data_IF_796478965187
#
_entry.id   IF_796478965187
#
_cell.length_a   1.000
_cell.length_b   1.000
_cell.length_c   1.000
_cell.angle_alpha   90.00
_cell.angle_beta   90.00
_cell.angle_gamma   90.00
#
_symmetry.space_group_name_H-M   'P 1'
#
loop_
_entity.id
_entity.type
_entity.pdbx_description
1 polymer ?
#
# COMPACT_ATOMS: atom_id res chain seq x y z
N UNK A 1 -23.25 11.62 23.75
CA UNK A 1 -21.65 11.12 22.99
C UNK A 1 -20.82 11.81 23.52
N UNK A 2 -19.85 11.28 24.41
CA UNK A 2 -18.82 12.07 24.79
C UNK A 2 -17.84 12.03 24.41
N UNK A 3 -17.45 13.49 23.69
CA UNK A 3 -16.40 13.91 23.52
C UNK A 3 -14.63 13.69 23.30
N UNK A 4 -14.64 12.43 24.55
CA UNK A 4 -13.72 12.41 25.45
C UNK A 4 -12.21 12.37 24.10
N UNK A 5 -12.37 12.38 23.33
CA UNK A 5 -11.21 12.11 22.35
C UNK A 5 -10.28 13.42 21.61
N UNK A 6 -11.37 14.29 22.23
CA UNK A 6 -10.87 15.78 21.90
C UNK A 6 -9.93 16.70 22.88
N UNK A 7 -9.84 15.94 23.97
CA UNK A 7 -9.34 16.49 25.15
C UNK A 7 -7.69 15.64 25.29
N UNK A 8 -7.29 16.61 26.00
CA UNK A 8 -5.32 15.74 25.46
C UNK A 8 -5.07 14.98 26.27
N UNK A 9 -5.92 13.86 27.10
CA UNK A 9 -5.70 12.45 27.30
C UNK A 9 -6.11 11.63 26.13
N UNK A 10 -6.97 12.39 25.38
CA UNK A 10 -7.27 11.59 24.05
C UNK A 10 -6.12 11.54 22.79
N UNK A 11 -5.19 12.27 22.91
CA UNK A 11 -4.33 12.01 21.84
C UNK A 11 -3.61 11.29 21.68
N UNK A 12 -3.66 10.31 23.11
CA UNK A 12 -3.04 9.20 22.54
C UNK A 12 -4.06 7.90 21.99
N UNK A 13 -5.53 8.30 21.80
CA UNK A 13 -6.56 7.55 21.30
C UNK A 13 -6.63 7.90 19.50
N UNK A 14 -5.91 8.45 18.91
CA UNK A 14 -5.79 8.69 17.62
C UNK A 14 -4.32 8.36 16.74
N UNK A 15 -4.21 7.84 15.95
CA UNK A 15 -2.69 7.35 15.06
C UNK A 15 -2.35 8.46 14.06
N UNK A 16 -1.78 9.10 13.02
CA UNK A 16 -0.94 9.46 12.16
C UNK A 16 -1.25 9.13 11.16
N UNK A 17 -1.78 9.78 10.16
CA UNK A 17 -2.23 9.07 8.82
C UNK A 17 -0.88 10.27 7.87
N UNK A 18 -0.58 9.64 6.88
CA UNK A 18 0.23 10.67 6.12
C UNK A 18 -0.62 11.58 5.33
N UNK A 19 -0.31 12.70 5.18
CA UNK A 19 -1.13 13.96 4.42
C UNK A 19 -1.45 12.96 2.82
N UNK A 20 -0.50 13.13 2.39
CA UNK A 20 -0.15 11.90 1.11
C UNK A 20 -1.24 10.95 0.71
N UNK A 21 -1.78 10.33 1.52
CA UNK A 21 -2.63 9.27 0.80
C UNK A 21 -3.32 8.82 0.21
N UNK A 22 -3.99 10.82 -0.28
CA UNK A 22 -5.02 10.64 -1.22
C UNK A 22 -3.95 10.68 -2.89
N UNK A 23 -2.88 11.25 -2.38
CA UNK A 23 -2.13 10.81 -3.66
C UNK A 23 -1.67 9.68 -4.09
N UNK A 24 -1.75 8.51 -3.70
CA UNK A 24 -1.68 7.36 -3.81
C UNK A 24 -2.81 6.58 -4.88
N UNK A 25 -3.87 7.49 -5.44
CA UNK A 25 -4.82 6.67 -6.03
C UNK A 25 -5.42 5.34 -5.79
N UNK A 26 -5.93 5.09 -4.56
CA UNK A 26 -6.13 4.21 -4.05
C UNK A 26 -7.77 4.06 -4.64
N UNK A 27 -8.35 3.04 -4.50
CA UNK A 27 -9.69 2.97 -4.50
C UNK A 27 -10.37 2.93 -2.83
N UNK A 28 -11.74 3.10 -2.69
CA UNK A 28 -12.27 3.40 -1.90
C UNK A 28 -11.86 1.96 -0.63
N UNK A 29 -11.98 0.63 -0.62
CA UNK A 29 -11.45 -0.80 -0.06
C UNK A 29 -10.06 -0.69 -0.15
N UNK A 30 -9.52 -0.29 -1.29
CA UNK A 30 -7.79 -0.61 -0.60
C UNK A 30 -7.63 0.42 0.21
N UNK A 31 -7.86 1.34 -0.02
CA UNK A 31 -7.35 3.08 0.98
C UNK A 31 -8.26 2.28 2.61
N UNK A 32 -9.02 1.63 2.67
CA UNK A 32 -9.96 1.74 4.10
C UNK A 32 -9.13 0.44 4.89
N UNK A 33 -8.57 -0.50 3.82
CA UNK A 33 -7.61 -1.86 4.15
C UNK A 33 -6.26 -1.10 4.82
N UNK A 34 -5.65 -0.39 3.87
CA UNK A 34 -4.38 0.46 3.57
C UNK A 34 -4.45 1.19 5.34
N UNK A 35 -5.52 2.08 5.40
CA UNK A 35 -5.69 3.06 6.88
C UNK A 35 -5.76 1.76 8.11
N UNK A 36 -6.39 0.88 7.65
CA UNK A 36 -6.41 -0.13 9.00
C UNK A 36 -4.81 -0.79 9.37
N UNK A 37 -4.23 -1.28 8.28
CA UNK A 37 -2.99 -1.38 8.33
C UNK A 37 -2.06 -0.16 8.88
N UNK A 38 -2.11 0.86 8.49
CA UNK A 38 -1.35 2.28 9.29
C UNK A 38 -2.12 2.11 10.64
N UNK A 39 -2.74 1.90 10.87
CA UNK A 39 -3.16 2.04 12.18
C UNK A 39 -2.39 0.83 13.20
N UNK A 40 -2.60 -0.47 12.74
CA UNK A 40 -2.35 -1.50 13.32
C UNK A 40 -0.73 -1.96 13.02
N UNK A 41 -0.19 -1.08 12.21
CA UNK A 41 1.37 -0.53 12.32
C UNK A 41 2.40 -0.71 13.52
N UNK A 42 3.24 -1.06 13.95
CA UNK A 42 4.18 -0.62 15.15
C UNK A 42 5.06 0.48 14.44
N UNK A 43 5.53 1.95 15.65
CA UNK A 43 5.59 2.78 14.98
C UNK A 43 7.28 2.53 14.42
N UNK A 44 8.09 2.04 15.11
CA UNK A 44 9.17 1.40 14.74
C UNK A 44 9.47 0.64 13.49
N UNK A 45 8.79 -0.40 13.87
CA UNK A 45 8.82 -1.76 12.56
C UNK A 45 8.33 -1.40 11.57
N UNK A 46 7.37 -0.27 11.23
CA UNK A 46 6.51 -0.41 9.98
C UNK A 46 5.54 -1.85 9.87
N UNK A 47 5.47 -2.54 10.95
CA UNK A 47 5.05 -3.56 10.54
C UNK A 47 3.74 -4.25 11.46
N UNK A 48 3.05 -5.41 11.05
CA UNK A 48 1.97 -5.68 11.69
C UNK A 48 1.10 -7.01 10.82
N UNK A 49 0.85 -8.09 11.69
CA UNK A 49 0.11 -9.25 11.24
C UNK A 49 -1.35 -9.47 11.50
N UNK A 50 -2.16 -8.95 11.53
CA UNK A 50 -3.27 -8.88 11.57
C UNK A 50 -4.09 -10.63 10.50
N UNK A 51 -4.98 -11.39 10.88
CA UNK A 51 -5.71 -12.07 10.01
C UNK A 51 -6.58 -11.16 8.84
N UNK A 52 -6.73 -12.02 8.16
CA UNK A 52 -7.37 -11.53 7.37
C UNK A 52 -9.21 -10.97 7.83
N UNK A 53 -9.78 -12.24 9.09
CA UNK A 53 -10.65 -12.11 9.44
C UNK A 53 -10.53 -11.10 10.40
N UNK A 54 -9.57 -10.63 11.09
CA UNK A 54 -9.59 -9.43 11.85
C UNK A 54 -9.37 -8.51 10.96
N UNK A 55 -8.68 -8.29 9.79
CA UNK A 55 -8.85 -7.24 9.05
C UNK A 55 -10.67 -6.76 8.56
N UNK A 56 -10.65 -7.80 8.18
CA UNK A 56 -12.88 -7.69 7.55
C UNK A 56 -13.71 -7.43 8.78
N UNK A 57 -13.22 -7.64 10.00
CA UNK A 57 -14.40 -7.18 11.28
C UNK A 57 -13.91 -5.87 10.84
N UNK A 58 -12.55 -5.30 11.20
CA UNK A 58 -12.76 -3.70 11.25
C UNK A 58 -12.79 -2.93 10.54
N UNK A 59 -13.51 -3.18 8.79
CA UNK A 59 -13.50 -2.57 7.70
C UNK A 59 -14.59 -2.96 7.23
N UNK A 60 -15.63 -3.70 8.09
CA UNK A 60 -16.64 -4.31 7.51
C UNK A 60 -16.63 -5.21 5.96
N UNK A 61 -15.75 -5.70 5.96
CA UNK A 61 -15.41 -6.66 4.42
C UNK A 61 -15.24 -8.04 4.85
N UNK A 62 -15.39 -8.99 3.86
CA UNK A 62 -15.59 -10.82 3.78
C UNK A 62 -14.10 -11.09 3.71
N UNK A 63 -13.10 -11.90 4.39
CA UNK A 63 -11.89 -12.08 3.73
C UNK A 63 -11.63 -12.49 2.34
N UNK A 64 -12.43 -12.83 1.61
CA UNK A 64 -12.44 -12.62 0.16
C UNK A 64 -11.81 -11.63 -0.17
N UNK A 65 -12.60 -10.52 0.16
CA UNK A 65 -12.61 -8.81 -0.27
C UNK A 65 -11.30 -8.18 0.43
N UNK A 66 -11.11 -8.59 1.36
CA UNK A 66 -9.49 -8.30 2.44
C UNK A 66 -8.65 -8.92 1.26
N UNK A 67 -8.55 -9.75 0.91
CA UNK A 67 -7.68 -10.48 0.24
C UNK A 67 -7.23 -9.56 -0.80
N UNK A 68 -8.04 -9.53 -1.90
CA UNK A 68 -8.40 -8.46 -3.24
C UNK A 68 -7.55 -7.38 -3.05
N UNK A 69 -7.66 -6.71 -1.84
CA UNK A 69 -7.37 -5.23 -1.84
C UNK A 69 -6.06 -5.25 -0.77
N UNK A 70 -5.61 -6.27 -0.38
CA UNK A 70 -3.99 -6.89 -0.14
C UNK A 70 -3.24 -6.59 -1.16
N UNK A 71 -3.88 -7.51 -2.43
CA UNK A 71 -3.25 -7.97 -3.40
C UNK A 71 -2.83 -6.23 -4.31
N UNK A 72 -3.86 -5.63 -4.31
CA UNK A 72 -4.29 -4.24 -5.00
C UNK A 72 -2.45 -3.57 -4.38
N UNK A 73 -3.17 -3.30 -2.93
CA UNK A 73 -2.32 -2.64 -1.97
C UNK A 73 -0.07 -3.56 -2.23
N UNK A 74 -0.50 -4.55 -2.45
CA UNK A 74 1.02 -5.11 -2.83
C UNK A 74 1.51 -4.76 -3.89
N UNK A 75 0.53 -4.91 -5.29
CA UNK A 75 0.38 -4.80 -6.59
C UNK A 75 1.14 -2.94 -6.73
N UNK A 76 0.72 -1.82 -6.27
CA UNK A 76 1.04 -0.65 -6.30
C UNK A 76 2.37 -0.17 -4.78
N UNK A 77 3.22 -1.23 -4.75
CA UNK A 77 4.15 -1.05 -3.77
C UNK A 77 4.13 -0.46 -2.20
N UNK A 78 2.97 -0.08 -1.90
CA UNK A 78 2.73 0.33 -0.40
C UNK A 78 2.85 -0.68 0.85
N UNK A 79 2.90 -1.94 0.38
CA UNK A 79 3.11 -2.88 1.23
C UNK A 79 3.69 -4.17 0.66
N UNK A 80 4.29 -4.62 1.95
CA UNK A 80 4.98 -6.30 1.12
C UNK A 80 4.29 -6.92 2.28
N UNK A 81 4.19 -8.68 1.78
CA UNK A 81 3.77 -9.52 2.63
C UNK A 81 4.78 -11.08 2.75
N UNK A 82 4.91 -11.46 3.94
CA UNK A 82 5.70 -12.45 4.27
C UNK A 82 4.57 -13.30 4.85
N UNK A 83 4.79 -14.59 4.43
CA UNK A 83 4.11 -16.14 5.30
C UNK A 83 4.49 -15.82 6.21
N UNK A 84 4.13 -16.35 7.56
CA UNK A 84 4.61 -16.88 8.79
C UNK A 84 4.10 -18.36 9.32
N UNK A 85 4.59 -18.86 10.00
CA UNK A 85 4.08 -20.49 10.69
C UNK A 85 4.19 -20.09 11.91
N UNK A 86 3.52 -20.86 12.56
CA UNK A 86 3.27 -21.27 14.14
C UNK A 86 3.19 -22.39 14.28
N UNK A 87 4.58 -22.61 15.08
CA UNK A 87 4.50 -23.87 15.89
C UNK A 87 3.74 -23.97 17.38
N UNK A 88 2.57 -24.89 17.27
CA UNK A 88 1.70 -25.29 18.23
C UNK A 88 2.72 -26.51 19.53
N UNK A 89 2.00 -26.40 20.58
CA UNK A 89 2.51 -27.90 21.56
C UNK A 89 2.20 -28.67 20.93
N UNK A 90 1.44 -29.32 20.06
CA UNK A 90 1.83 -30.65 19.42
C UNK A 90 2.58 -31.10 18.86
N UNK A 91 3.25 -30.24 18.56
CA UNK A 91 4.58 -30.28 17.47
C UNK A 91 4.63 -29.95 16.03
N UNK A 92 2.81 -29.86 15.86
CA UNK A 92 2.71 -29.59 14.33
C UNK A 92 2.98 -27.81 14.23
N UNK A 93 3.24 -27.41 12.77
CA UNK A 93 3.61 -26.49 12.20
C UNK A 93 2.46 -26.01 11.34
N UNK A 94 1.90 -24.86 11.88
CA UNK A 94 0.33 -24.44 11.05
C UNK A 94 0.71 -22.86 10.54
N UNK A 95 0.52 -22.53 8.98
CA UNK A 95 0.53 -21.36 8.63
C UNK A 95 -0.25 -20.16 9.54
N UNK A 96 0.63 -19.11 9.62
CA UNK A 96 -0.13 -17.74 10.49
C UNK A 96 -0.85 -17.12 9.65
N UNK A 97 -0.93 -15.95 10.33
CA UNK A 97 -1.22 -15.13 9.74
C UNK A 97 0.19 -14.08 8.96
N UNK A 98 -0.22 -13.17 7.77
CA UNK A 98 0.66 -12.66 7.20
C UNK A 98 1.33 -11.39 7.89
N UNK A 99 2.62 -11.53 7.53
CA UNK A 99 3.28 -10.54 8.33
C UNK A 99 3.49 -9.27 6.77
N UNK A 100 2.82 -7.93 7.21
CA UNK A 100 2.56 -7.11 6.33
C UNK A 100 3.45 -5.99 7.05
N UNK A 101 4.52 -5.35 5.91
CA UNK A 101 5.49 -4.52 6.34
C UNK A 101 5.04 -3.59 5.11
N UNK A 102 4.58 -1.99 5.77
CA UNK A 102 4.14 -1.16 5.18
C UNK A 102 5.46 -0.15 4.70
N UNK A 103 5.67 0.31 3.40
CA UNK A 103 6.77 1.28 3.21
C UNK A 103 6.20 2.23 3.34
N UNK A 104 7.51 3.48 4.07
CA UNK A 104 7.51 4.76 4.01
C UNK A 104 6.45 5.27 2.88
N UNK A 105 5.56 5.84 3.01
CA UNK A 105 4.92 6.77 1.62
C UNK A 105 5.76 7.49 0.71
N UNK A 106 6.51 8.21 1.71
CA UNK A 106 7.37 9.59 0.81
C UNK A 106 8.16 8.30 -0.33
N UNK A 107 8.55 7.52 -0.08
CA UNK A 107 9.68 6.27 -0.80
C UNK A 107 8.66 5.81 -2.04
N UNK A 108 7.62 5.53 -1.98
CA UNK A 108 6.11 4.84 -2.87
C UNK A 108 5.89 6.19 -3.42
N UNK A 109 5.60 7.23 -3.28
CA UNK A 109 5.89 8.24 -4.23
C UNK A 109 6.52 9.00 -4.70
N UNK A 110 7.84 9.11 -4.20
CA UNK A 110 9.26 9.15 -4.92
C UNK A 110 9.48 8.09 -6.56
N UNK A 111 9.09 7.02 -5.80
CA UNK A 111 9.39 5.53 -6.78
C UNK A 111 8.62 5.76 -8.09
N UNK A 112 7.29 6.34 -7.74
CA UNK A 112 6.18 6.21 -8.58
C UNK A 112 6.26 7.59 -9.56
N UNK A 113 6.97 8.88 -9.31
CA UNK A 113 7.05 9.85 -9.69
C UNK A 113 8.72 9.40 -11.00
N UNK A 114 9.40 8.71 -10.53
CA UNK A 114 10.36 8.51 -11.15
C UNK A 114 9.86 7.54 -12.23
N UNK A 115 8.90 6.64 -12.11
CA UNK A 115 8.57 5.55 -13.34
C UNK A 115 7.90 6.67 -14.53
N UNK A 116 7.05 7.60 -14.02
CA UNK A 116 5.95 8.32 -14.23
C UNK A 116 7.41 9.39 -15.37
N UNK A 117 8.31 9.90 -15.07
CA UNK A 117 9.54 10.33 -15.64
C UNK A 117 10.23 9.70 -16.54
N UNK A 118 10.43 8.26 -16.81
CA UNK A 118 11.21 7.57 -17.14
C UNK A 118 10.18 7.39 -18.11
N UNK A 119 9.03 7.07 -18.02
CA UNK A 119 7.54 6.76 -18.95
C UNK A 119 7.86 7.99 -20.31
N UNK A 120 7.75 9.18 -19.70
CA UNK A 120 7.46 10.39 -20.26
C UNK A 120 9.19 10.58 -21.24
N UNK A 121 9.72 10.19 -20.57
CA UNK A 121 11.35 10.49 -21.60
C UNK A 121 11.34 9.17 -22.81
N UNK A 122 11.16 8.06 -22.51
CA UNK A 122 10.59 7.07 -23.29
C UNK A 122 9.96 7.56 -24.59
N UNK A 123 9.05 8.06 -24.08
CA UNK A 123 7.71 8.65 -25.07
C UNK A 123 8.33 9.58 -25.56
N UNK A 124 9.27 10.94 -25.34
CA UNK A 124 9.66 12.05 -26.11
C UNK A 124 10.89 11.22 -26.94
N UNK A 125 11.64 10.26 -26.62
CA UNK A 125 12.46 9.63 -27.12
C UNK A 125 11.92 9.17 -28.60
N UNK A 126 11.11 8.06 -28.29
CA UNK A 126 9.97 7.96 -29.22
C UNK A 126 9.68 8.39 -30.44
N UNK A 127 8.75 9.63 -30.06
CA UNK A 127 8.25 10.90 -30.94
C UNK A 127 9.37 11.59 -32.20
N UNK A 128 10.75 11.67 -30.98
CA UNK A 128 11.84 12.56 -31.33
C UNK A 128 12.67 11.14 -32.90
N UNK A 129 12.59 10.05 -32.67
CA UNK A 129 12.85 8.94 -33.44
C UNK A 129 11.89 8.59 -34.67
N UNK A 130 10.79 8.64 -34.21
CA UNK A 130 9.45 8.60 -35.50
C UNK A 130 9.25 9.94 -36.36
N UNK A 131 10.06 10.96 -36.02
CA UNK A 131 10.42 12.08 -36.65
C UNK A 131 11.48 12.55 -37.33
N UNK A 132 12.32 11.47 -36.99
CA UNK A 132 13.48 10.91 -38.01
C UNK A 132 13.43 10.35 -38.71
N UNK A 133 12.77 9.76 -38.83
CA UNK A 133 12.40 8.62 -39.69
C UNK A 133 11.55 8.58 -41.02
N UNK A 134 10.60 9.63 -40.12
CA UNK A 134 8.99 10.49 -41.40
C UNK A 134 10.13 11.50 -42.06
N UNK A 135 11.32 12.39 -41.83
CA UNK A 135 12.00 13.24 -42.50
C UNK A 135 12.45 12.37 -43.11
N UNK A 136 13.32 11.54 -43.21
CA UNK A 136 14.45 10.82 -43.61
C UNK A 136 13.32 10.28 -45.45
N UNK A 137 12.01 9.51 -44.78
CA UNK A 137 11.53 9.31 -45.84
C UNK A 137 10.86 9.76 -46.58
N UNK A 138 10.73 11.12 -46.28
CA UNK A 138 9.69 12.59 -46.77
C UNK A 138 11.45 12.81 -47.99
N UNK A 139 12.49 12.66 -47.44
CA UNK A 139 13.59 12.90 -48.40
C UNK A 139 14.00 12.18 -49.50
N UNK A 140 13.77 10.90 -49.59
CA UNK A 140 13.56 10.08 -50.72
C UNK A 140 12.54 10.74 -51.30
#
# INVERSE_FOLDING_TARGET
MKQEWITGEAFNAVFPLPNEVFQLGLKAGDLLVYIYLQHQKGVRSGQCWPSYATIGKAVGMSRKTVQKHIGALVDKGLIQTEETTIRRKNGFVYNGSLLYTLKPIQQVIRQHEKEILAELKLAEAQRKWDQRQGASVAKA
#
